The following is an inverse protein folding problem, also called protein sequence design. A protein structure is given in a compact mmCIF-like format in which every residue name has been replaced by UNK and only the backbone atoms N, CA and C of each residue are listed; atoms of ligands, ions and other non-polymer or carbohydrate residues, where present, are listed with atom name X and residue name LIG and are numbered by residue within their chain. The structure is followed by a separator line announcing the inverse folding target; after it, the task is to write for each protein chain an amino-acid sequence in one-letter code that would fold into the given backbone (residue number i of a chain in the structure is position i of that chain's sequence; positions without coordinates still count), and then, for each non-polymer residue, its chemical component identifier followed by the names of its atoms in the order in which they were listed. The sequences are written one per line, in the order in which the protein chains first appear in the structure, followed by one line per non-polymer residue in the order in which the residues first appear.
data_IF_881384476922
#
_entry.id   IF_881384476922
#
_cell.length_a   1.000
_cell.length_b   1.000
_cell.length_c   1.000
_cell.angle_alpha   90.00
_cell.angle_beta   90.00
_cell.angle_gamma   90.00
#
_symmetry.space_group_name_H-M   'P 1'
#
loop_
_entity.id
_entity.type
_entity.pdbx_description
1 polymer ?
#
# COMPACT_ATOMS: atom_id res chain seq x y z
N UNK A 1 24.10 -10.73 -7.16
CA UNK A 1 23.13 -9.78 -7.57
C UNK A 1 22.59 -9.67 -6.22
N UNK A 2 22.23 -7.91 -5.47
CA UNK A 2 21.76 -7.97 -4.62
C UNK A 2 20.12 -7.84 -4.71
N UNK A 3 19.58 -8.50 -3.94
CA UNK A 3 18.08 -9.17 -3.64
C UNK A 3 17.33 -7.68 -4.08
N UNK A 4 15.93 -7.71 -5.04
CA UNK A 4 15.47 -6.40 -5.36
C UNK A 4 14.97 -6.47 -4.06
N UNK A 5 14.97 -5.40 -3.34
CA UNK A 5 13.68 -5.07 -2.13
C UNK A 5 12.88 -5.49 -2.05
N UNK A 6 11.81 -6.03 -1.16
CA UNK A 6 10.54 -5.51 -0.82
C UNK A 6 9.96 -4.53 0.06
N UNK A 7 9.61 -4.05 -0.34
CA UNK A 7 8.64 -2.68 0.35
C UNK A 7 6.83 -3.11 0.66
N UNK A 8 6.65 -3.36 1.99
CA UNK A 8 5.32 -3.98 2.16
C UNK A 8 5.27 -2.68 3.13
N UNK A 9 3.71 -2.14 2.43
CA UNK A 9 2.66 -1.13 2.77
C UNK A 9 1.56 -1.20 3.64
N UNK A 10 1.44 -1.04 4.92
CA UNK A 10 0.07 -1.10 5.27
C UNK A 10 -1.36 0.12 5.38
N UNK A 11 -1.81 -0.51 4.18
CA UNK A 11 -2.71 0.63 3.93
C UNK A 11 -3.44 1.43 4.92
N UNK A 12 -4.27 0.72 5.74
CA UNK A 12 -5.03 1.19 6.64
C UNK A 12 -4.06 2.51 7.62
N UNK A 13 -3.11 1.60 8.21
CA UNK A 13 -1.85 2.78 8.84
C UNK A 13 -1.47 3.83 7.96
N UNK A 14 -1.34 3.83 6.66
CA UNK A 14 -0.77 5.37 6.26
C UNK A 14 -1.59 5.71 5.60
N UNK A 15 -3.00 5.59 5.60
CA UNK A 15 -3.94 6.08 4.73
C UNK A 15 -4.48 6.98 6.37
N UNK A 16 -4.38 6.38 7.67
CA UNK A 16 -5.42 6.69 8.73
C UNK A 16 -4.48 7.48 9.59
N UNK A 17 -3.18 7.95 8.95
CA UNK A 17 -2.13 9.29 9.24
C UNK A 17 -2.49 10.25 8.81
N UNK A 18 -3.49 10.80 8.38
CA UNK A 18 -3.83 11.60 7.42
C UNK A 18 -5.27 12.17 7.61
N UNK A 19 -5.64 13.29 8.21
CA UNK A 19 -7.61 13.41 8.63
C UNK A 19 -8.07 14.02 7.60
N UNK A 20 -8.16 12.75 6.30
CA UNK A 20 -8.28 13.70 4.77
C UNK A 20 -9.60 13.61 4.58
N UNK A 21 -10.55 12.87 5.73
CA UNK A 21 -11.64 12.26 5.11
C UNK A 21 -11.83 10.92 4.94
N UNK A 22 -10.25 10.02 4.63
CA UNK A 22 -11.03 8.44 4.53
C UNK A 22 -12.07 7.86 4.80
N UNK A 23 -12.25 8.08 6.07
CA UNK A 23 -13.15 7.39 7.00
C UNK A 23 -14.78 6.61 6.20
N UNK A 24 -15.33 7.76 5.08
CA UNK A 24 -16.15 7.97 4.21
C UNK A 24 -16.29 6.96 2.86
N UNK A 25 -15.07 6.68 2.57
CA UNK A 25 -14.62 5.89 1.25
C UNK A 25 -13.70 5.40 1.77
N UNK A 26 -13.12 4.41 2.39
CA UNK A 26 -12.28 3.96 2.50
C UNK A 26 -11.40 3.41 1.31
N UNK A 27 -12.26 2.47 0.46
CA UNK A 27 -11.90 1.82 -0.63
C UNK A 27 -11.26 2.64 -1.60
N UNK A 28 -11.85 4.02 -1.62
CA UNK A 28 -11.14 5.14 -3.17
C UNK A 28 -10.08 5.76 -2.07
N UNK A 29 -9.73 5.68 -0.56
CA UNK A 29 -8.60 6.12 -0.23
C UNK A 29 -7.42 5.15 -0.12
N UNK A 30 -7.16 3.72 -0.44
CA UNK A 30 -6.53 2.63 -0.40
C UNK A 30 -6.16 2.43 -1.96
N UNK A 31 -7.15 2.85 -2.66
CA UNK A 31 -6.77 3.13 -3.92
C UNK A 31 -5.84 4.26 -4.48
N UNK A 32 -6.20 5.16 -3.92
CA UNK A 32 -5.19 6.49 -4.46
C UNK A 32 -3.98 6.31 -3.60
N UNK A 33 -3.66 5.82 -2.32
CA UNK A 33 -2.74 4.89 -1.80
C UNK A 33 -1.94 4.29 -2.59
N UNK A 34 -2.73 2.91 -3.31
CA UNK A 34 -2.29 2.56 -4.51
C UNK A 34 -1.14 3.20 -5.60
N UNK A 35 -1.67 4.17 -6.23
CA UNK A 35 -1.55 4.71 -7.12
C UNK A 35 -0.45 5.81 -7.09
N UNK A 36 -0.18 6.32 -5.90
CA UNK A 36 1.26 6.84 -5.35
C UNK A 36 1.93 6.54 -4.75
N UNK A 37 2.05 4.88 -5.00
CA UNK A 37 3.13 4.07 -4.57
C UNK A 37 3.95 3.78 -5.74
N UNK A 38 2.77 3.60 -7.20
CA UNK A 38 3.50 2.90 -8.57
C UNK A 38 5.20 3.75 -8.88
N UNK A 39 5.33 5.08 -8.29
CA UNK A 39 6.67 5.03 -8.74
C UNK A 39 7.90 4.45 -8.22
N UNK A 40 7.40 4.44 -6.83
CA UNK A 40 8.32 3.50 -5.98
C UNK A 40 8.83 2.23 -6.21
N UNK A 41 8.25 1.68 -7.48
CA UNK A 41 8.59 0.49 -7.93
C UNK A 41 10.27 0.74 -8.42
N UNK A 42 9.98 1.71 -9.19
CA UNK A 42 11.30 2.46 -10.14
C UNK A 42 12.37 3.28 -8.90
N UNK A 43 11.68 3.98 -8.43
CA UNK A 43 12.87 4.76 -7.56
C UNK A 43 13.21 4.43 -6.26
N UNK A 44 12.73 3.05 -6.05
CA UNK A 44 12.67 3.11 -3.94
C UNK A 44 11.86 4.31 -2.96
N UNK A 45 12.53 4.45 -2.09
CA UNK A 45 12.66 4.88 -1.10
C UNK A 45 13.62 5.66 -0.68
N UNK A 46 14.25 6.36 -1.27
CA UNK A 46 16.11 7.09 -1.26
C UNK A 46 15.85 8.12 -0.05
N UNK A 47 16.87 8.42 0.95
CA UNK A 47 18.01 7.44 0.54
C UNK A 47 18.13 5.54 1.36
N UNK A 48 16.65 5.93 1.99
CA UNK A 48 16.48 4.74 3.28
C UNK A 48 16.34 3.22 1.96
N UNK A 49 16.12 3.48 0.58
CA UNK A 49 15.81 1.85 -0.14
C UNK A 49 15.90 2.76 -1.54
N UNK A 50 17.12 1.71 -2.34
CA UNK A 50 17.38 2.54 -3.84
C UNK A 50 16.38 1.04 -4.50
N UNK A 51 15.90 1.94 -5.60
CA UNK A 51 15.40 1.41 -6.67
C UNK A 51 16.18 0.42 -7.25
N UNK A 52 15.08 -0.55 -7.74
CA UNK A 52 14.04 -1.32 -8.18
C UNK A 52 14.04 -1.46 -6.88
N UNK A 53 12.40 -1.76 -6.20
CA UNK A 53 11.57 -2.33 -4.65
C UNK A 53 10.36 -3.02 -5.66
N UNK A 54 10.28 -4.58 -5.44
CA UNK A 54 8.78 -4.88 -5.13
C UNK A 54 8.54 -3.95 -4.17
N UNK A 55 6.69 -3.79 -4.64
CA UNK A 55 5.63 -3.45 -3.74
C UNK A 55 4.52 -4.07 -3.49
N UNK A 56 4.12 -4.00 -2.37
CA UNK A 56 2.78 -4.87 -1.57
C UNK A 56 2.31 -3.45 -1.03
N UNK A 57 0.95 -3.49 -1.09
CA UNK A 57 -0.30 -3.17 -0.42
C UNK A 57 -0.75 -3.70 0.39
N UNK A 58 -0.70 -3.98 1.59
CA UNK A 58 -1.63 -4.77 2.35
C UNK A 58 -2.86 -3.80 2.57
N UNK A 59 -3.94 -4.44 2.40
CA UNK A 59 -5.53 -4.05 2.39
C UNK A 59 -6.28 -4.67 3.01
N UNK A 60 -7.16 -4.31 4.03
CA UNK A 60 -8.52 -4.91 5.35
C UNK A 60 -9.93 -4.41 4.70
N UNK A 61 -10.49 -5.17 5.58
CA UNK A 61 -11.99 -4.26 5.84
C UNK A 61 -12.69 -4.05 4.62
N UNK A 62 -13.10 -2.82 4.52
CA UNK A 62 -13.87 -2.17 3.25
C UNK A 62 -13.23 -2.25 2.39
N UNK A 63 -11.77 -2.39 2.03
CA UNK A 63 -10.62 -1.84 0.96
C UNK A 63 -10.53 -3.05 0.59
N UNK A 64 -10.78 -4.16 0.91
CA UNK A 64 -9.89 -5.37 0.70
C UNK A 64 -10.32 -5.97 -0.88
N UNK A 65 -11.53 -5.03 -1.63
CA UNK A 65 -11.84 -5.44 -3.22
C UNK A 65 -10.73 -4.39 -4.27
N UNK A 66 -9.99 -3.24 -3.62
CA UNK A 66 -8.85 -2.45 -4.44
C UNK A 66 -8.02 -3.47 -5.48
N UNK A 67 -8.08 -3.58 -6.11
CA UNK A 67 -7.66 -4.28 -7.49
C UNK A 67 -5.37 -3.70 -7.12
N UNK A 68 -5.04 -4.63 -8.10
CA UNK A 68 -3.84 -4.49 -8.21
C UNK A 68 -3.98 -3.76 -9.13
N UNK A 69 -2.56 -2.92 -9.71
CA UNK A 69 -2.39 -2.41 -11.29
C UNK A 69 -0.37 -2.99 -11.14
N UNK A 70 -0.36 -2.26 -12.63
CA UNK A 70 1.43 -2.70 -12.75
C UNK A 70 1.99 -1.65 -11.84
N UNK A 71 3.56 -2.14 -11.43
CA UNK A 71 4.44 -1.93 -10.19
C UNK A 71 3.55 -1.96 -8.79
N UNK A 72 2.39 -2.63 -8.27
CA UNK A 72 1.95 -2.62 -7.06
C UNK A 72 1.11 -3.94 -7.04
N UNK A 73 1.32 -4.67 -6.04
CA UNK A 73 1.11 -5.77 -5.68
C UNK A 73 -0.19 -5.60 -4.79
N UNK A 74 -1.17 -5.80 -4.87
CA UNK A 74 -2.17 -5.88 -4.00
C UNK A 74 -2.80 -7.48 -2.84
N UNK A 75 -2.43 -7.00 -1.39
CA UNK A 75 -2.96 -8.64 -0.96
C UNK A 75 -3.90 -7.85 0.29
N UNK A 76 -5.17 -8.60 0.39
CA UNK A 76 -5.98 -8.46 0.92
C UNK A 76 -5.71 -9.32 2.91
N UNK A 77 -5.48 -8.78 3.66
CA UNK A 77 -5.78 -9.10 5.17
C UNK A 77 -6.79 -9.89 5.67
N UNK A 78 -7.05 -11.25 5.74
CA UNK A 78 -7.83 -12.02 6.36
C UNK A 78 -8.56 -11.46 7.52
N UNK A 79 -8.28 -10.87 8.36
CA UNK A 79 -9.02 -10.32 9.38
C UNK A 79 -8.43 -8.37 9.72
N UNK A 80 -8.93 -7.64 10.23
CA UNK A 80 -8.67 -6.25 10.29
C UNK A 80 -7.58 -6.26 11.37
N UNK A 81 -6.82 -5.04 11.96
CA UNK A 81 -5.92 -5.01 12.97
C UNK A 81 -6.76 -4.66 14.35
N UNK A 82 -7.81 -4.63 13.77
CA UNK A 82 -9.05 -4.04 15.18
C UNK A 82 -10.19 -5.11 15.95
N UNK A 83 -9.51 -6.46 14.82
CA UNK A 83 -10.46 -7.58 15.24
C UNK A 83 -10.20 -8.07 16.54
N UNK A 84 -10.88 -8.04 17.35
CA UNK A 84 -10.49 -8.87 18.59
C UNK A 84 -10.98 -10.44 18.67
#
# INVERSE_FOLDING_TARGET
MDPTPLLIVDAANVVGSRPDGWWRDRAGAAARLRDALVPLAESGVPPQLAGPAEVVLVVEGAARGVPAVPGVRVVAAPGSGDDT
#
